data_IF_818906425720
#
_entry.id   IF_818906425720
#
_cell.length_a   1.000
_cell.length_b   1.000
_cell.length_c   1.000
_cell.angle_alpha   90.00
_cell.angle_beta   90.00
_cell.angle_gamma   90.00
#
_symmetry.space_group_name_H-M   'P 1'
#
loop_
_entity.id
_entity.type
_entity.pdbx_description
1 polymer ?
#
# COMPACT_ATOMS: atom_id res chain seq x y z
N UNK A 1 25.59 -1.63 -7.73
CA UNK A 1 23.82 -2.02 -7.47
C UNK A 1 22.83 -1.93 -7.93
N UNK A 2 22.07 -2.61 -8.77
CA UNK A 2 21.09 -2.82 -10.11
C UNK A 2 19.97 -1.98 -9.68
N UNK A 3 19.36 -1.27 -10.15
CA UNK A 3 18.24 -0.03 -10.02
C UNK A 3 17.20 -1.19 -10.54
N UNK A 4 16.16 -1.11 -9.71
CA UNK A 4 14.85 -1.76 -10.70
C UNK A 4 13.72 -0.92 -10.81
N UNK A 5 12.73 -1.19 -11.52
CA UNK A 5 11.16 -0.58 -11.13
C UNK A 5 10.32 -1.92 -11.61
N UNK A 6 10.01 -1.67 -10.58
CA UNK A 6 8.84 -2.46 -10.23
C UNK A 6 7.13 -1.75 -10.61
N UNK A 7 6.35 -2.60 -11.47
CA UNK A 7 5.00 -1.97 -12.03
C UNK A 7 3.82 -2.72 -11.15
N UNK A 8 3.03 -2.29 -10.86
CA UNK A 8 1.55 -3.51 -10.59
C UNK A 8 1.00 -3.75 -11.95
N UNK A 9 0.88 -4.57 -12.57
CA UNK A 9 -0.16 -4.81 -13.85
C UNK A 9 -1.36 -5.75 -13.33
N UNK A 10 -2.24 -4.83 -12.77
CA UNK A 10 -3.41 -5.31 -12.32
C UNK A 10 -4.27 -6.15 -13.34
N UNK A 11 -4.67 -5.90 -14.16
CA UNK A 11 -5.31 -6.65 -15.61
C UNK A 11 -4.58 -7.77 -16.07
N UNK A 12 -3.58 -7.92 -15.83
CA UNK A 12 -2.59 -9.44 -16.21
C UNK A 12 -1.92 -10.05 -14.60
N UNK A 13 -2.39 -9.25 -13.85
CA UNK A 13 -2.49 -9.97 -12.50
C UNK A 13 -0.88 -10.38 -12.10
N UNK A 14 0.08 -9.16 -12.38
CA UNK A 14 1.50 -9.53 -11.98
C UNK A 14 2.16 -8.25 -11.71
N UNK A 15 3.63 -8.41 -11.15
CA UNK A 15 4.18 -7.29 -10.87
C UNK A 15 5.37 -7.43 -12.26
N UNK A 16 5.50 -6.55 -12.84
CA UNK A 16 6.71 -5.98 -13.98
C UNK A 16 8.06 -5.69 -13.75
N UNK A 17 8.89 -6.34 -13.67
CA UNK A 17 10.16 -5.69 -13.31
C UNK A 17 11.13 -5.20 -14.05
N UNK A 18 11.47 -3.99 -14.13
CA UNK A 18 12.63 -3.42 -15.46
C UNK A 18 13.97 -3.22 -15.16
N UNK A 19 14.73 -3.51 -15.68
CA UNK A 19 16.30 -2.69 -15.30
C UNK A 19 16.66 -1.46 -15.26
N UNK A 20 17.88 -0.80 -15.10
CA UNK A 20 18.15 0.34 -15.20
C UNK A 20 18.03 0.90 -16.49
N UNK A 21 17.76 0.08 -17.65
CA UNK A 21 17.59 0.45 -19.22
C UNK A 21 16.30 0.44 -19.45
N UNK A 22 15.41 0.10 -18.66
CA UNK A 22 14.00 -0.27 -19.03
C UNK A 22 13.88 -1.67 -19.84
N UNK A 23 14.55 -2.51 -19.61
CA UNK A 23 14.26 -3.57 -20.38
C UNK A 23 13.84 -4.87 -19.72
N UNK A 24 12.98 -5.49 -19.88
CA UNK A 24 12.36 -6.67 -18.88
C UNK A 24 13.34 -7.63 -17.89
N UNK A 25 12.93 -7.46 -16.75
CA UNK A 25 14.13 -8.56 -15.60
C UNK A 25 12.89 -9.30 -14.62
N UNK A 26 12.04 -9.66 -15.39
CA UNK A 26 11.04 -10.41 -14.68
C UNK A 26 11.50 -11.74 -14.50
N UNK A 27 11.42 -12.27 -13.14
CA UNK A 27 12.22 -13.58 -12.81
C UNK A 27 11.00 -14.64 -12.67
N UNK A 28 10.98 -15.76 -13.20
CA UNK A 28 9.59 -16.91 -13.48
C UNK A 28 9.58 -17.00 -12.03
N UNK A 29 8.10 -16.71 -11.62
CA UNK A 29 7.59 -16.83 -10.23
C UNK A 29 7.59 -16.13 -9.51
N UNK A 30 8.61 -14.87 -9.54
CA UNK A 30 8.50 -14.18 -8.94
C UNK A 30 7.04 -13.16 -8.46
N UNK A 31 6.90 -12.32 -7.43
CA UNK A 31 6.08 -11.81 -6.86
C UNK A 31 4.56 -12.68 -6.75
N UNK A 32 4.37 -13.77 -6.45
CA UNK A 32 3.50 -14.77 -6.54
C UNK A 32 3.12 -15.41 -5.10
N UNK A 33 2.15 -15.26 -4.65
CA UNK A 33 1.45 -15.72 -3.26
C UNK A 33 0.72 -16.63 -3.90
N UNK A 34 0.75 -18.56 -4.26
CA UNK A 34 -0.46 -19.61 -4.41
C UNK A 34 -1.22 -19.47 -3.38
N UNK A 35 -1.37 -18.52 -2.13
CA UNK A 35 -2.81 -18.30 -1.03
C UNK A 35 -3.85 -17.50 -1.52
N UNK A 36 -3.35 -16.25 -2.31
CA UNK A 36 -4.08 -15.68 -2.74
C UNK A 36 -5.23 -16.24 -3.88
N UNK A 37 -6.47 -15.84 -3.70
CA UNK A 37 -7.69 -16.73 -3.99
C UNK A 37 -7.55 -15.96 -6.21
N UNK A 38 -8.10 -16.96 -7.41
CA UNK A 38 -8.19 -16.46 -8.20
C UNK A 38 -8.99 -15.35 -8.14
N UNK A 39 -8.94 -14.06 -9.13
CA UNK A 39 -9.69 -12.88 -8.93
C UNK A 39 -9.14 -11.53 -8.21
N UNK A 40 -8.00 -11.85 -7.91
CA UNK A 40 -7.49 -10.86 -6.89
C UNK A 40 -6.10 -10.62 -7.82
N UNK A 41 -5.28 -9.24 -7.93
CA UNK A 41 -4.46 -8.86 -8.61
C UNK A 41 -3.43 -7.74 -8.10
N UNK A 42 -2.39 -7.32 -8.25
CA UNK A 42 -1.32 -6.42 -7.78
C UNK A 42 -2.10 -5.31 -8.18
N UNK A 43 -2.23 -4.32 -7.09
CA UNK A 43 -2.95 -3.09 -6.81
C UNK A 43 -1.87 -2.12 -6.83
N UNK A 44 -1.36 -1.78 -5.06
CA UNK A 44 -0.63 -1.33 -4.85
C UNK A 44 0.82 -1.75 -4.66
N UNK A 45 2.08 -1.55 -4.75
CA UNK A 45 3.10 -1.60 -4.21
C UNK A 45 4.18 -0.87 -3.58
N UNK A 46 5.43 -0.69 -2.92
CA UNK A 46 6.06 -0.13 -2.58
C UNK A 46 7.56 -0.70 -2.08
N UNK A 47 8.95 -0.35 -1.96
CA UNK A 47 9.50 -0.18 -1.05
C UNK A 47 9.62 0.31 0.05
N UNK A 48 9.50 -0.95 1.66
CA UNK A 48 9.51 -0.60 2.39
C UNK A 48 10.93 -1.15 3.16
N UNK A 49 12.33 -0.10 3.07
CA UNK A 49 13.35 -0.50 3.90
C UNK A 49 14.02 -1.74 2.96
N UNK A 50 14.11 -2.18 2.05
CA UNK A 50 14.81 -3.47 0.99
C UNK A 50 13.64 -4.34 0.84
N UNK A 51 12.65 -4.27 1.54
CA UNK A 51 11.70 -5.21 1.54
C UNK A 51 10.50 -4.57 0.46
N UNK A 52 10.02 -5.73 -0.33
CA UNK A 52 8.91 -5.23 -1.75
C UNK A 52 7.57 -5.25 -1.03
N UNK A 53 6.26 -4.10 -0.64
CA UNK A 53 5.20 -4.64 0.00
C UNK A 53 4.63 -4.25 -1.68
N UNK A 54 3.58 -5.58 -1.30
CA UNK A 54 2.82 -5.54 -2.79
C UNK A 54 0.68 -5.57 -2.20
N UNK A 55 0.13 -4.64 -2.54
CA UNK A 55 -1.05 -4.62 -1.88
C UNK A 55 -1.66 -5.72 -3.50
N UNK A 56 -3.03 -6.45 -2.79
CA UNK A 56 -3.90 -7.05 -3.95
C UNK A 56 -5.64 -6.42 -3.95
N UNK A 57 -5.73 -6.51 -4.41
CA UNK A 57 -7.30 -6.00 -4.78
C UNK A 57 -8.04 -6.83 -5.64
N UNK A 58 -9.34 -6.94 -5.44
CA UNK A 58 -10.46 -8.25 -5.92
C UNK A 58 -10.59 -7.16 -7.38
N UNK A 59 -11.18 -7.79 -8.18
CA UNK A 59 -10.64 -7.21 -9.70
C UNK A 59 -12.11 -7.17 -10.23
N UNK A 60 -12.70 -7.11 -11.18
CA UNK A 60 -14.32 -6.85 -12.16
C UNK A 60 -14.00 -7.69 -13.13
N UNK A 61 -15.00 -8.36 -13.82
CA UNK A 61 -15.07 -9.28 -14.92
C UNK A 61 -13.93 -8.87 -15.84
N UNK A 62 -13.88 -7.54 -15.91
CA UNK A 62 -13.15 -7.30 -16.86
C UNK A 62 -11.84 -7.11 -16.47
N UNK A 63 -11.14 -7.34 -15.66
CA UNK A 63 -10.06 -6.92 -15.01
C UNK A 63 -9.45 -5.69 -15.09
N UNK A 64 -10.13 -4.76 -15.30
CA UNK A 64 -9.85 -3.00 -15.56
C UNK A 64 -9.77 -2.46 -14.33
N UNK A 65 -11.31 -2.71 -13.48
CA UNK A 65 -11.17 -1.99 -12.33
C UNK A 65 -10.88 -2.56 -11.17
N UNK A 66 -11.07 -2.53 -9.83
CA UNK A 66 -10.91 -3.08 -8.75
C UNK A 66 -12.56 -3.26 -8.00
N UNK A 67 -12.94 -4.06 -7.58
CA UNK A 67 -14.29 -4.44 -6.49
C UNK A 67 -13.93 -4.49 -5.63
N UNK A 68 -14.23 -2.68 -4.91
CA UNK A 68 -14.09 -2.21 -3.43
C UNK A 68 -14.95 -3.32 -3.02
N UNK A 69 -14.65 -3.31 -1.40
CA UNK A 69 -15.76 -3.79 -0.62
C UNK A 69 -14.98 -4.00 0.66
N UNK A 70 -15.33 -4.01 1.85
CA UNK A 70 -14.44 -4.59 2.87
C UNK A 70 -14.25 -6.25 2.80
N UNK A 71 -12.76 -6.70 3.18
CA UNK A 71 -12.17 -8.14 2.72
C UNK A 71 -11.64 -7.88 1.38
N UNK A 72 -12.05 -7.07 0.32
CA UNK A 72 -11.65 -7.44 -0.72
C UNK A 72 -9.82 -7.18 -0.76
N UNK A 73 -9.13 -7.57 -0.28
CA UNK A 73 -8.01 -7.51 -0.48
C UNK A 73 -6.68 -8.06 0.58
N UNK A 74 -5.44 -8.43 0.08
CA UNK A 74 -4.50 -8.84 0.70
C UNK A 74 -3.65 -7.86 1.06
N UNK A 75 -2.45 -8.17 1.58
CA UNK A 75 -0.52 -7.44 1.60
C UNK A 75 0.04 -8.06 1.93
N UNK A 76 1.11 -8.14 0.97
CA UNK A 76 2.19 -9.31 1.20
C UNK A 76 3.76 -9.00 0.81
N UNK A 77 4.14 -9.14 1.49
CA UNK A 77 6.12 -8.55 1.48
C UNK A 77 6.75 -10.13 0.65
N UNK A 78 7.75 -9.51 -0.70
CA UNK A 78 8.44 -9.94 -1.02
C UNK A 78 9.89 -9.51 -0.96
N UNK A 79 11.29 -10.08 -0.96
CA UNK A 79 12.27 -9.23 -1.20
C UNK A 79 12.44 -8.90 -2.75
N UNK A 80 13.94 -8.70 -3.30
CA UNK A 80 13.72 -7.23 -4.18
C UNK A 80 14.20 -8.74 -5.50
N UNK A 81 14.24 -9.47 -5.70
CA UNK A 81 14.03 -10.96 -6.65
C UNK A 81 12.52 -11.20 -6.24
N UNK A 82 11.58 -10.84 -5.69
CA UNK A 82 10.16 -11.50 -6.00
C UNK A 82 10.00 -12.41 -5.05
N UNK A 83 11.18 -13.00 -4.00
CA UNK A 83 10.34 -14.26 -3.22
C UNK A 83 9.76 -13.79 -2.25
N UNK A 84 8.49 -14.43 -2.47
CA UNK A 84 7.65 -14.65 -0.95
C UNK A 84 8.53 -14.42 0.23
N UNK A 85 8.06 -13.51 0.89
CA UNK A 85 8.60 -13.39 2.87
C UNK A 85 7.32 -13.62 3.35
N UNK A 86 6.33 -13.04 2.95
CA UNK A 86 5.18 -13.43 4.07
C UNK A 86 3.91 -12.45 3.95
N UNK A 87 2.58 -12.67 4.41
CA UNK A 87 1.57 -12.07 4.84
C UNK A 87 1.47 -10.80 5.59
N UNK A 88 1.29 -9.75 4.98
CA UNK A 88 0.70 -8.76 6.45
C UNK A 88 -0.68 -8.49 6.79
N UNK A 89 -1.50 -8.89 5.61
CA UNK A 89 -2.55 -8.71 5.66
C UNK A 89 -3.76 -9.34 4.89
N UNK A 90 -4.76 -10.38 5.57
CA UNK A 90 -5.86 -11.14 4.37
C UNK A 90 -7.03 -10.25 4.90
N UNK A 91 -7.45 -10.16 3.48
CA UNK A 91 -9.42 -9.67 4.30
C UNK A 91 -9.40 -8.27 4.95
N UNK A 92 -10.71 -8.74 5.82
CA UNK A 92 -10.73 -7.81 6.98
C UNK A 92 -11.22 -6.23 6.68
N UNK A 93 -10.17 -5.24 7.35
CA UNK A 93 -10.28 -4.19 7.12
C UNK A 93 -9.44 -3.53 5.65
N UNK A 94 -8.99 -4.87 4.81
CA UNK A 94 -8.91 -4.29 3.41
C UNK A 94 -10.26 -3.87 2.64
N UNK A 95 -9.67 -3.14 1.60
CA UNK A 95 -10.80 -2.11 0.97
C UNK A 95 -10.26 -1.97 -0.23
N UNK A 96 -9.92 -2.56 -1.61
CA UNK A 96 -8.81 -2.47 -2.63
C UNK A 96 -7.40 -1.55 -2.23
N UNK A 97 -6.67 -2.28 -1.41
CA UNK A 97 -5.90 -1.25 -0.38
C UNK A 97 -4.70 -1.22 -1.46
N UNK A 98 -4.54 0.17 -1.42
CA UNK A 98 -3.44 0.76 -2.67
C UNK A 98 -1.96 1.30 -2.23
N UNK A 99 -2.22 2.15 -0.93
CA UNK A 99 -1.19 3.29 -0.98
C UNK A 99 -0.48 2.73 0.57
N UNK A 100 0.42 2.62 0.43
CA UNK A 100 1.57 1.67 1.33
C UNK A 100 2.45 2.64 2.09
N UNK A 101 2.56 3.14 3.28
CA UNK A 101 3.40 3.52 4.14
C UNK A 101 4.00 3.03 5.80
N UNK A 102 5.51 2.98 5.52
CA UNK A 102 6.04 2.54 6.91
C UNK A 102 6.16 4.27 7.63
N UNK A 103 5.11 4.09 8.84
CA UNK A 103 5.08 4.94 9.78
C UNK A 103 6.38 5.22 10.94
N UNK A 104 7.02 6.33 10.39
CA UNK A 104 8.52 6.85 11.82
C UNK A 104 7.70 7.07 13.08
N UNK A 105 9.19 6.55 13.73
CA UNK A 105 8.82 6.34 15.12
C UNK A 105 8.18 7.79 15.64
N UNK A 106 8.26 8.58 15.26
CA UNK A 106 7.56 10.10 15.78
C UNK A 106 6.01 10.26 15.04
N UNK A 107 5.74 9.29 14.85
CA UNK A 107 3.72 9.48 14.27
C UNK A 107 2.89 8.83 15.42
N UNK A 108 2.56 8.89 16.43
CA UNK A 108 2.07 9.16 17.20
C UNK A 108 1.71 7.59 17.64
N UNK A 109 0.27 6.63 18.36
CA UNK A 109 -0.11 5.67 18.11
C UNK A 109 0.20 5.04 17.29
N UNK A 110 0.30 5.01 15.93
CA UNK A 110 0.97 4.15 15.11
C UNK A 110 2.80 4.45 14.43
N UNK A 111 3.56 4.62 15.66
CA UNK A 111 5.20 4.93 15.57
C UNK A 111 5.39 3.66 15.43
N UNK A 112 6.10 3.36 13.86
CA UNK A 112 6.76 1.72 13.32
C UNK A 112 5.69 1.00 12.64
N UNK A 113 4.66 1.21 12.68
CA UNK A 113 3.92 0.45 12.07
C UNK A 113 3.37 0.52 10.42
N UNK A 114 2.96 -0.33 10.05
CA UNK A 114 2.74 0.25 7.63
C UNK A 114 1.50 0.51 7.90
N UNK A 115 1.53 1.73 7.63
CA UNK A 115 0.00 2.13 6.73
C UNK A 115 -0.21 1.41 5.80
N UNK A 116 -1.49 0.90 5.88
CA UNK A 116 -2.19 0.82 4.15
C UNK A 116 -3.68 1.64 3.89
N UNK A 117 -3.42 2.70 3.00
CA UNK A 117 -4.71 3.02 2.58
C UNK A 117 -5.42 2.11 1.92
N UNK A 118 -6.22 2.37 1.73
CA UNK A 118 -7.54 1.40 0.89
C UNK A 118 -8.05 2.58 0.67
N UNK A 119 -8.45 2.15 -0.82
CA UNK A 119 -8.72 2.87 -2.03
C UNK A 119 -10.21 2.88 -1.84
N UNK A 120 -10.77 2.13 -1.59
CA UNK A 120 -12.17 1.47 -1.71
C UNK A 120 -13.27 2.49 -0.87
N UNK A 121 -12.49 2.70 0.77
CA UNK A 121 -13.42 3.38 1.24
C UNK A 121 -12.89 4.23 1.63
N UNK A 122 -11.79 4.72 1.31
CA UNK A 122 -10.79 5.36 1.99
C UNK A 122 -10.29 6.20 3.21
N UNK A 123 -10.41 4.76 4.14
CA UNK A 123 -9.69 4.67 5.37
C UNK A 123 -8.12 3.99 5.12
N UNK A 124 -7.52 3.94 6.27
CA UNK A 124 -6.04 4.52 6.25
C UNK A 124 -6.18 3.31 7.82
N UNK A 125 -5.72 1.76 7.61
CA UNK A 125 -5.34 0.68 8.31
C UNK A 125 -3.80 0.85 9.21
N UNK A 126 -3.83 0.06 10.27
CA UNK A 126 -1.98 0.33 10.61
C UNK A 126 -1.76 -1.09 11.09
N UNK A 127 -0.65 -1.38 10.39
CA UNK A 127 -0.63 -2.65 11.03
C UNK A 127 1.10 -2.81 11.40
N UNK A 128 1.01 -3.20 12.77
CA UNK A 128 2.09 -3.74 13.75
C UNK A 128 3.07 -5.08 13.69
N UNK A 129 4.56 -4.79 13.33
CA UNK A 129 4.85 -6.12 12.58
C UNK A 129 5.31 -6.48 14.51
N UNK A 130 5.59 -7.90 13.87
CA UNK A 130 5.44 -8.93 14.89
C UNK A 130 7.01 -9.23 15.19
N UNK A 131 7.92 -9.90 16.23
CA UNK A 131 8.73 -10.33 16.28
C UNK A 131 8.93 -11.53 15.51
N UNK A 132 8.07 -12.34 14.71
CA UNK A 132 8.08 -13.49 14.35
C UNK A 132 8.05 -13.11 12.85
N UNK A 133 8.26 -11.40 12.55
CA UNK A 133 8.00 -11.08 11.29
C UNK A 133 6.58 -10.72 10.46
N UNK A 134 5.30 -11.63 11.27
CA UNK A 134 3.88 -11.32 10.87
C UNK A 134 3.96 -10.31 11.65
N UNK A 135 2.74 -9.52 10.98
CA UNK A 135 1.50 -8.29 11.60
C UNK A 135 0.50 -8.15 11.89
N UNK A 136 0.27 -7.25 12.86
CA UNK A 136 -1.26 -7.54 13.57
C UNK A 136 -1.75 -5.97 13.25
N UNK A 137 -3.05 -5.98 12.99
CA UNK A 137 -3.99 -4.64 12.41
C UNK A 137 -4.08 -4.39 13.86
N UNK A 138 -3.65 -3.06 14.46
CA UNK A 138 -3.58 -2.12 15.52
C UNK A 138 -4.47 -1.30 15.50
N UNK A 139 -5.22 -0.71 14.31
CA UNK A 139 -5.88 -0.10 14.16
C UNK A 139 -6.15 0.71 12.97
N UNK A 140 -6.99 2.06 12.75
CA UNK A 140 -6.76 2.78 12.11
C UNK A 140 -6.75 3.79 12.69
N UNK A 141 -6.43 5.52 11.61
CA UNK A 141 -6.48 6.18 11.42
C UNK A 141 -7.61 7.14 11.85
N UNK A 142 -7.61 7.96 12.65
CA UNK A 142 -8.67 8.73 13.34
C UNK A 142 -8.45 10.31 13.67
N UNK A 143 -9.58 10.86 13.85
CA UNK A 143 -9.64 12.59 13.49
C UNK A 143 -9.46 13.10 14.90
N UNK A 144 -9.04 14.56 15.30
CA UNK A 144 -9.21 14.46 16.21
C UNK A 144 -10.47 14.47 16.90
N UNK A 145 -11.77 14.13 16.64
CA UNK A 145 -13.22 13.87 17.35
C UNK A 145 -13.46 12.53 17.06
N UNK A 146 -12.09 11.44 17.44
CA UNK A 146 -12.02 10.32 17.25
C UNK A 146 -12.73 9.20 16.11
N UNK A 147 -13.48 10.17 15.06
CA UNK A 147 -13.73 9.45 13.79
C UNK A 147 -13.17 8.61 13.24
N UNK A 148 -13.08 7.45 12.39
CA UNK A 148 -12.09 7.10 11.29
C UNK A 148 -12.24 7.65 9.96
N UNK A 149 -10.81 8.31 9.96
CA UNK A 149 -10.21 9.10 9.13
C UNK A 149 -10.54 8.35 7.14
N UNK A 150 -11.56 9.27 6.56
CA UNK A 150 -12.11 8.74 5.30
C UNK A 150 -11.59 10.09 4.42
N UNK A 151 -11.04 9.24 3.28
CA UNK A 151 -10.63 10.35 1.94
C UNK A 151 -11.22 9.82 1.04
N UNK A 152 -12.31 10.30 0.38
CA UNK A 152 -13.12 9.81 -0.72
C UNK A 152 -11.50 9.81 -2.28
N UNK A 153 -11.68 8.61 -2.47
CA UNK A 153 -10.97 8.33 -3.62
C UNK A 153 -9.10 8.39 -3.01
N UNK A 154 -8.99 7.76 -1.74
CA UNK A 154 -7.14 7.82 -1.22
C UNK A 154 -6.57 6.97 -1.96
N UNK A 155 -5.76 7.55 -2.44
CA UNK A 155 -4.59 6.74 -3.24
C UNK A 155 -3.42 6.70 -2.60
N UNK A 156 -2.30 7.23 -3.31
CA UNK A 156 -0.76 6.96 -2.54
C UNK A 156 -0.54 7.99 -1.06
N UNK A 157 -0.22 7.15 -0.38
CA UNK A 157 0.46 7.54 0.99
C UNK A 157 2.14 7.89 1.13
N UNK A 158 2.73 8.71 1.23
CA UNK A 158 4.11 9.02 1.27
C UNK A 158 4.72 10.14 2.87
N UNK A 159 5.36 9.06 3.36
CA UNK A 159 5.80 10.28 4.45
C UNK A 159 6.97 11.46 4.32
N UNK A 160 7.08 12.28 4.66
CA UNK A 160 8.06 13.32 4.29
C UNK A 160 9.61 13.04 4.66
N UNK A 161 10.46 13.40 4.33
CA UNK A 161 11.80 13.26 4.09
C UNK A 161 12.51 14.06 4.72
N UNK A 162 12.01 14.61 5.74
CA UNK A 162 12.92 16.17 6.78
C UNK A 162 13.33 17.45 6.01
N UNK A 163 13.55 17.42 4.98
CA UNK A 163 13.49 18.82 4.11
C UNK A 163 12.38 19.28 3.97
N UNK A 164 12.04 20.58 5.05
CA UNK A 164 10.77 21.66 4.85
C UNK A 164 10.82 22.24 4.05
N UNK A 165 11.75 22.49 3.42
CA UNK A 165 11.63 23.33 2.07
C UNK A 165 11.18 22.54 0.52
N UNK A 166 11.32 20.81 0.80
CA UNK A 166 11.10 20.15 -0.59
C UNK A 166 10.35 19.32 -0.16
N UNK A 167 10.15 18.70 0.86
CA UNK A 167 9.83 17.24 1.31
C UNK A 167 8.96 16.89 2.53
N UNK A 168 8.51 18.42 3.37
CA UNK A 168 8.10 18.30 4.59
C UNK A 168 8.81 17.60 5.98
N UNK A 169 8.40 17.88 6.80
CA UNK A 169 8.74 16.97 7.71
C UNK A 169 8.25 15.58 7.72
N UNK A 170 9.42 14.69 8.41
CA UNK A 170 9.18 13.42 8.83
C UNK A 170 8.26 12.73 9.12
N UNK A 171 7.46 13.96 10.21
CA UNK A 171 6.06 13.05 10.86
C UNK A 171 4.91 13.45 10.22
N UNK A 172 5.26 13.85 8.76
CA UNK A 172 3.81 14.49 8.07
C UNK A 172 3.69 13.20 7.08
N UNK A 173 2.37 12.87 6.69
CA UNK A 173 1.94 12.06 5.62
C UNK A 173 1.05 12.64 5.02
N UNK A 174 1.64 12.83 3.71
CA UNK A 174 1.35 13.18 2.80
C UNK A 174 -0.14 12.10 1.64
N UNK A 175 -0.87 12.45 1.51
CA UNK A 175 -1.71 11.42 0.42
C UNK A 175 -2.14 12.51 -0.76
N UNK A 176 -2.42 11.49 -1.88
CA UNK A 176 -3.24 12.13 -2.87
C UNK A 176 -4.50 11.17 -2.58
N UNK A 177 -5.67 11.98 -3.81
CA UNK A 177 -7.21 11.10 -3.76
C UNK A 177 -7.33 11.63 -5.05
N UNK A 178 -8.59 10.70 -5.37
CA UNK A 178 -9.43 10.95 -6.43
C UNK A 178 -10.49 11.14 -6.34
N UNK A 179 -11.59 12.18 -5.84
CA UNK A 179 -12.23 11.92 -5.04
C UNK A 179 -13.33 12.16 -5.97
N UNK A 180 -15.05 11.71 -6.16
CA UNK A 180 -15.86 11.93 -6.97
C UNK A 180 -15.60 10.88 -8.42
N UNK A 181 -15.38 9.98 -8.09
CA UNK A 181 -14.87 9.16 -8.89
C UNK A 181 -13.44 9.03 -9.27
N UNK A 182 -12.72 9.57 -9.40
CA UNK A 182 -11.64 10.07 -9.66
C UNK A 182 -11.87 10.98 -10.93
N UNK A 183 -12.63 12.34 -10.83
CA UNK A 183 -13.16 13.41 -11.42
C UNK A 183 -12.13 14.19 -11.30
N UNK A 184 -11.51 14.25 -9.88
CA UNK A 184 -11.18 15.68 -9.33
C UNK A 184 -9.82 15.05 -8.54
N UNK A 185 -8.93 16.35 -8.15
CA UNK A 185 -7.59 15.74 -7.45
C UNK A 185 -7.50 16.11 -6.56
N UNK A 186 -7.34 15.67 -4.87
CA UNK A 186 -6.78 16.24 -4.00
C UNK A 186 -5.42 15.73 -3.29
N UNK A 187 -4.57 16.40 -3.40
CA UNK A 187 -3.32 16.90 -2.11
C UNK A 187 -3.52 17.14 -0.84
N UNK A 188 -3.00 16.27 -0.01
CA UNK A 188 -3.18 16.62 1.28
C UNK A 188 -2.56 16.33 2.30
N UNK A 189 -2.29 16.52 3.65
CA UNK A 189 -1.85 15.97 4.59
C UNK A 189 -2.18 15.64 5.85
N UNK A 190 -1.77 14.59 6.67
CA UNK A 190 -2.55 14.00 8.02
C UNK A 190 -1.09 14.08 9.24
N UNK A 191 -1.12 14.67 10.31
CA UNK A 191 -0.07 14.66 11.55
C UNK A 191 -0.89 14.13 12.56
N UNK A 192 -0.06 13.43 13.29
CA UNK A 192 -0.33 12.71 14.61
C UNK A 192 -0.88 14.40 15.35
N UNK A 193 -1.80 14.31 16.06
CA UNK A 193 -2.70 15.21 17.27
C UNK A 193 -1.80 14.87 18.35
#
# INVERSE_FOLDING_TARGET
TDSFLYATDFHNRRVDVFNGSFEPANAPGAFVDPKIPAGYAPFGIQNVEGTIVVTYAEQDADRHDDVAGQGHGFVDRFDTSGAFLGRVATHGQLNSPWGIAPAPAGFGAFAGDLLVGNFGDGQVSAFAPQEDGTYELVGQLRTGDHKVLTIDGLWSLQFGKGNLNNNGPTTTLFFTAGPDGESHGLFGTITAG
#
